data_IF_229101633907
#
_entry.id   IF_229101633907
#
_cell.length_a   1.000
_cell.length_b   1.000
_cell.length_c   1.000
_cell.angle_alpha   90.00
_cell.angle_beta   90.00
_cell.angle_gamma   90.00
#
_symmetry.space_group_name_H-M   'P 1'
#
loop_
_entity.id
_entity.type
_entity.pdbx_description
1 polymer ?
#
# COMPACT_ATOMS: atom_id res chain seq x y z
N UNK A 1 14.24 9.43 6.08
CA UNK A 1 12.35 9.76 6.42
C UNK A 1 12.00 8.40 7.39
N UNK A 2 11.82 7.42 7.37
CA UNK A 2 11.01 6.69 8.22
C UNK A 2 11.29 6.49 9.48
N UNK A 3 12.74 6.22 9.65
CA UNK A 3 12.68 6.66 11.37
C UNK A 3 12.75 7.83 11.86
N UNK A 4 12.29 8.86 11.08
CA UNK A 4 12.17 10.06 11.78
C UNK A 4 10.60 10.14 12.12
N UNK A 5 9.65 9.86 11.33
CA UNK A 5 8.35 9.29 11.81
C UNK A 5 7.88 7.98 13.00
N UNK A 6 8.52 7.24 13.24
CA UNK A 6 9.37 6.13 14.52
C UNK A 6 9.22 7.05 15.44
N UNK A 7 9.94 7.69 15.75
CA UNK A 7 10.57 8.52 16.75
C UNK A 7 9.80 10.08 17.17
N UNK A 8 9.32 10.02 16.56
CA UNK A 8 7.88 10.71 16.45
C UNK A 8 6.42 10.37 17.40
N UNK A 9 6.66 9.06 17.04
CA UNK A 9 5.03 8.07 17.21
C UNK A 9 5.42 7.37 18.26
N UNK A 10 7.01 7.39 18.97
CA UNK A 10 7.07 6.14 19.54
C UNK A 10 5.84 6.05 21.35
N UNK A 11 5.50 7.06 21.34
CA UNK A 11 4.15 6.90 22.27
C UNK A 11 3.08 5.90 21.92
N UNK A 12 2.86 6.46 20.64
CA UNK A 12 1.70 6.07 19.97
C UNK A 12 1.58 4.38 19.64
N UNK A 13 3.31 4.13 19.00
CA UNK A 13 3.17 2.79 18.33
C UNK A 13 3.03 2.01 19.89
N UNK A 14 3.98 2.60 21.01
CA UNK A 14 3.71 1.52 22.20
C UNK A 14 2.69 1.44 23.03
N UNK A 15 1.69 2.03 22.77
CA UNK A 15 -0.01 1.89 23.34
C UNK A 15 -0.20 0.73 22.49
N UNK A 16 -0.14 1.25 21.07
CA UNK A 16 -0.65 0.22 19.78
C UNK A 16 -0.18 -1.23 19.85
N UNK A 17 1.05 -1.05 20.80
CA UNK A 17 1.65 -2.52 20.42
C UNK A 17 1.23 -3.00 22.02
N UNK A 18 1.14 -2.52 23.04
CA UNK A 18 0.66 -3.06 24.18
C UNK A 18 -1.08 -3.34 24.10
N UNK A 19 -1.73 -2.72 23.08
CA UNK A 19 -3.30 -3.51 22.63
C UNK A 19 -3.14 -4.57 22.36
N UNK A 20 -1.91 -4.61 21.34
CA UNK A 20 -1.82 -5.34 20.11
C UNK A 20 -1.25 -7.15 20.75
N UNK A 21 -0.63 -6.94 21.71
CA UNK A 21 0.16 -8.04 22.60
C UNK A 21 -0.96 -8.89 23.43
N UNK A 22 -2.69 -8.37 23.71
CA UNK A 22 -3.10 -9.02 24.18
C UNK A 22 -4.01 -9.77 22.99
N UNK A 23 -3.46 -10.02 21.87
CA UNK A 23 -4.06 -11.19 20.72
C UNK A 23 -2.85 -12.31 20.64
N UNK A 24 -3.52 -13.36 20.25
CA UNK A 24 -2.42 -14.42 19.22
C UNK A 24 -2.27 -13.98 18.28
N UNK A 25 -1.02 -13.29 18.35
CA UNK A 25 -0.53 -12.52 17.05
C UNK A 25 0.69 -12.59 17.03
N UNK A 26 1.82 -12.85 15.86
CA UNK A 26 3.05 -12.86 16.09
C UNK A 26 3.47 -11.51 15.50
N UNK A 27 4.57 -10.42 16.57
CA UNK A 27 4.90 -9.50 15.61
C UNK A 27 6.18 -9.53 14.95
N UNK A 28 6.02 -9.15 13.91
CA UNK A 28 7.43 -9.32 12.98
C UNK A 28 7.76 -7.87 12.21
N UNK A 29 9.16 -7.62 12.22
CA UNK A 29 9.19 -6.56 11.30
C UNK A 29 8.99 -6.43 9.48
N UNK A 30 8.06 -5.46 9.44
CA UNK A 30 8.03 -5.89 7.33
C UNK A 30 8.08 -4.41 7.60
N UNK A 31 8.71 -3.76 6.50
CA UNK A 31 9.17 -2.31 5.79
C UNK A 31 9.60 -1.87 6.76
N UNK A 32 10.02 -2.30 7.67
CA UNK A 32 10.94 -1.60 8.52
C UNK A 32 9.47 -1.05 9.72
N UNK A 33 8.14 -1.75 10.04
CA UNK A 33 7.55 -1.50 10.93
C UNK A 33 6.74 -2.80 11.65
N UNK A 34 6.46 -2.35 12.89
CA UNK A 34 5.58 -3.70 13.87
C UNK A 34 4.09 -4.07 12.53
N UNK A 35 4.16 -4.82 12.12
CA UNK A 35 3.34 -5.98 11.81
C UNK A 35 3.22 -6.78 12.27
N UNK A 36 1.66 -7.63 12.90
CA UNK A 36 1.19 -8.18 12.91
C UNK A 36 0.63 -9.64 12.24
N UNK A 37 1.34 -10.55 12.39
CA UNK A 37 0.56 -12.23 11.40
C UNK A 37 0.15 -12.96 12.16
N UNK A 38 -0.94 -13.64 11.43
CA UNK A 38 -1.33 -14.87 12.06
C UNK A 38 -1.25 -16.21 10.96
N UNK A 39 -0.82 -17.16 11.32
CA UNK A 39 -0.01 -18.24 10.09
C UNK A 39 0.62 -17.58 9.50
N UNK A 40 1.15 -16.69 9.49
CA UNK A 40 2.70 -16.19 8.14
C UNK A 40 1.48 -14.96 7.52
N UNK A 41 0.19 -14.63 7.68
CA UNK A 41 -0.69 -14.01 7.08
C UNK A 41 -0.53 -12.62 7.94
N UNK A 42 -0.70 -11.25 6.84
CA UNK A 42 -0.29 -10.09 7.84
C UNK A 42 -2.00 -9.87 8.16
N UNK A 43 -2.34 -9.30 9.76
CA UNK A 43 -3.03 -8.76 9.55
C UNK A 43 -3.42 -7.37 9.83
N UNK A 44 -2.07 -7.14 10.52
CA UNK A 44 -2.63 -5.69 11.18
C UNK A 44 -0.91 -4.87 10.84
N UNK A 45 -0.99 -3.81 10.79
CA UNK A 45 0.21 -2.96 10.91
C UNK A 45 0.48 -1.61 11.70
N UNK A 46 1.45 -1.46 12.35
CA UNK A 46 1.25 0.22 12.95
C UNK A 46 2.39 0.63 11.66
N UNK A 47 1.74 1.98 11.71
CA UNK A 47 2.80 2.59 10.55
C UNK A 47 2.37 4.52 11.42
N UNK A 48 3.53 4.96 11.56
CA UNK A 48 3.87 6.56 11.55
C UNK A 48 3.64 7.30 9.89
N UNK A 49 2.80 8.72 10.42
CA UNK A 49 2.88 9.06 9.21
C UNK A 49 3.39 10.74 9.54
N UNK A 50 3.22 11.61 8.69
CA UNK A 50 3.79 12.67 9.07
C UNK A 50 2.99 13.59 9.91
N UNK A 51 1.29 13.53 9.94
CA UNK A 51 0.69 13.89 10.59
C UNK A 51 -0.43 13.23 12.33
N UNK A 52 -0.08 12.08 11.82
CA UNK A 52 -0.69 10.95 12.77
C UNK A 52 0.10 9.64 12.65
N UNK A 53 -0.40 9.26 13.77
CA UNK A 53 0.08 7.25 13.69
C UNK A 53 -0.86 6.54 13.37
N UNK A 54 -0.88 5.52 12.47
CA UNK A 54 -2.37 4.52 12.06
C UNK A 54 -1.64 3.36 12.21
N UNK A 55 -2.86 2.30 12.63
CA UNK A 55 -3.23 1.05 12.94
C UNK A 55 -4.08 0.87 11.22
N UNK A 56 -3.27 -0.20 10.32
CA UNK A 56 -4.00 -0.78 9.63
C UNK A 56 -4.09 -2.12 9.38
N UNK A 57 -5.43 -2.30 8.86
CA UNK A 57 -5.77 -3.23 8.67
C UNK A 57 -5.82 -4.22 7.08
N UNK A 58 -5.11 -5.20 6.45
CA UNK A 58 -4.90 -5.37 5.38
C UNK A 58 -5.94 -5.88 4.86
N UNK A 59 -6.96 -6.24 5.53
CA UNK A 59 -8.42 -6.56 4.67
C UNK A 59 -9.40 -5.95 5.47
N UNK A 60 -9.18 -4.40 5.68
CA UNK A 60 -10.07 -4.10 6.24
C UNK A 60 -11.10 -3.05 5.53
N UNK A 61 -11.30 -3.62 4.39
CA UNK A 61 -12.74 -3.07 3.70
C UNK A 61 -13.33 -4.97 3.61
N UNK A 62 -13.24 -5.73 4.41
CA UNK A 62 -14.62 -6.58 5.08
C UNK A 62 -14.81 -6.21 6.25
N UNK A 63 -14.31 -5.18 7.04
CA UNK A 63 -14.62 -5.40 8.85
C UNK A 63 -15.66 -4.05 8.50
N UNK A 64 -16.93 -4.00 9.34
CA UNK A 64 -18.33 -3.74 9.63
C UNK A 64 -18.53 -2.40 9.93
N UNK A 65 -17.34 -1.44 10.78
CA UNK A 65 -16.65 -0.37 11.00
C UNK A 65 -18.19 0.39 11.59
N UNK A 66 -18.41 -0.25 12.69
CA UNK A 66 -19.72 0.50 13.25
C UNK A 66 -19.75 2.12 13.15
N UNK A 67 -18.55 2.36 13.71
CA UNK A 67 -18.21 3.52 14.24
C UNK A 67 -17.41 4.41 12.98
N UNK A 68 -17.40 4.17 12.14
CA UNK A 68 -17.14 4.72 10.85
C UNK A 68 -14.91 5.38 11.01
N UNK A 69 -14.53 4.44 11.47
CA UNK A 69 -13.35 4.65 11.89
C UNK A 69 -12.06 4.89 10.74
N UNK A 70 -12.71 3.69 10.01
CA UNK A 70 -11.58 3.36 9.13
C UNK A 70 -11.80 4.04 7.76
N UNK A 71 -10.40 4.20 7.59
CA UNK A 71 -10.41 5.04 6.17
C UNK A 71 -9.83 4.69 5.09
N UNK A 72 -9.74 4.69 3.88
CA UNK A 72 -9.12 4.45 2.42
C UNK A 72 -7.97 5.32 2.80
N UNK A 73 -6.80 4.82 2.29
CA UNK A 73 -5.96 5.76 2.04
C UNK A 73 -5.46 5.44 0.59
N UNK A 74 -5.33 6.65 -0.35
CA UNK A 74 -5.96 6.86 -1.65
C UNK A 74 -6.15 5.71 -2.16
N UNK A 75 -6.15 4.79 -3.22
CA UNK A 75 -6.90 3.75 -3.91
C UNK A 75 -6.39 2.31 -3.73
N UNK A 76 -6.51 2.10 -2.71
CA UNK A 76 -6.21 0.77 -1.80
C UNK A 76 -7.39 0.10 -1.54
N UNK A 77 -7.85 -1.00 -2.52
CA UNK A 77 -8.94 -1.08 -2.36
C UNK A 77 -9.42 -2.31 -1.08
N UNK A 78 -8.60 -2.66 -0.58
CA UNK A 78 -8.18 -4.12 0.58
C UNK A 78 -8.32 -3.41 1.84
N UNK A 79 -7.11 -2.39 1.81
CA UNK A 79 -6.65 -2.09 3.56
C UNK A 79 -7.53 -0.99 3.93
N UNK A 80 -7.56 -0.81 4.71
CA UNK A 80 -7.91 0.51 5.38
C UNK A 80 -7.29 1.07 7.09
N UNK A 81 -7.34 2.27 7.24
CA UNK A 81 -6.39 2.43 8.57
C UNK A 81 -7.77 3.36 9.35
N UNK A 82 -6.96 2.99 10.75
CA UNK A 82 -7.21 3.98 11.66
C UNK A 82 -6.36 4.81 12.41
N UNK A 83 -6.88 6.10 12.30
CA UNK A 83 -5.80 7.28 12.53
C UNK A 83 -5.88 7.89 14.06
N UNK A 84 -4.84 7.58 14.55
CA UNK A 84 -4.64 8.35 15.75
C UNK A 84 -3.87 9.73 15.93
N UNK A 85 -3.74 10.99 16.84
CA UNK A 85 -3.09 11.85 16.90
C UNK A 85 -2.25 11.79 18.00
N UNK A 86 -2.74 10.84 19.26
CA UNK A 86 -2.35 11.19 20.52
C UNK A 86 -2.09 9.57 21.01
N UNK A 87 -1.65 8.99 21.84
CA UNK A 87 -1.59 7.99 22.69
C UNK A 87 -2.46 8.12 23.88
N UNK A 88 -2.90 9.14 24.16
CA UNK A 88 -4.59 9.02 25.07
C UNK A 88 -5.48 9.21 24.02
N UNK A 89 -5.73 9.26 22.78
CA UNK A 89 -6.84 9.02 22.04
C UNK A 89 -6.75 7.36 21.76
N UNK A 90 -5.29 6.53 21.28
CA UNK A 90 -5.52 5.31 21.61
C UNK A 90 -5.95 4.59 22.77
N UNK A 91 -5.71 4.93 24.20
CA UNK A 91 -6.13 4.45 25.56
C UNK A 91 -7.58 4.41 25.52
N UNK A 92 -7.56 5.85 25.40
CA UNK A 92 -9.47 5.72 25.27
C UNK A 92 -9.91 4.84 24.62
N UNK A 93 -9.68 4.78 23.36
CA UNK A 93 -10.33 4.09 22.45
C UNK A 93 -9.56 2.74 22.65
N UNK A 94 -9.19 1.71 23.15
CA UNK A 94 -8.37 1.09 23.36
C UNK A 94 -9.71 -0.29 23.38
N UNK A 95 -10.39 -0.05 23.69
CA UNK A 95 -12.04 -1.04 23.53
C UNK A 95 -12.50 -1.64 21.93
N UNK A 96 -12.63 -0.09 21.50
CA UNK A 96 -12.74 -0.45 20.27
C UNK A 96 -11.62 -0.31 18.98
N UNK A 97 -10.52 -0.30 19.37
CA UNK A 97 -9.49 -1.05 19.10
C UNK A 97 -9.14 -2.38 18.90
N UNK A 98 -9.07 -3.39 20.11
CA UNK A 98 -9.74 -4.13 20.58
C UNK A 98 -10.89 -4.87 19.65
N UNK A 99 -11.75 -4.34 19.46
CA UNK A 99 -12.91 -5.08 18.88
C UNK A 99 -12.82 -4.93 17.23
N UNK A 100 -11.98 -4.35 16.47
CA UNK A 100 -11.67 -4.16 15.28
C UNK A 100 -10.57 -5.09 15.22
N UNK A 101 -9.26 -5.36 16.28
CA UNK A 101 -8.83 -6.57 15.87
C UNK A 101 -9.57 -7.51 15.67
N UNK A 102 -10.14 -7.96 16.83
CA UNK A 102 -10.77 -9.02 16.59
C UNK A 102 -11.53 -9.72 15.67
N UNK A 103 -12.20 -8.75 14.95
CA UNK A 103 -12.69 -8.79 13.64
C UNK A 103 -12.22 -8.95 12.77
N UNK A 104 -10.69 -8.36 12.77
CA UNK A 104 -10.06 -8.78 11.70
C UNK A 104 -9.05 -9.92 11.67
N UNK A 105 -9.18 -10.71 12.74
CA UNK A 105 -8.15 -11.61 12.88
C UNK A 105 -9.67 -13.01 12.76
N UNK A 106 -10.55 -12.54 12.96
CA UNK A 106 -11.84 -13.42 12.30
C UNK A 106 -12.16 -13.28 10.91
N UNK A 107 -11.98 -12.19 10.06
CA UNK A 107 -11.99 -12.27 8.64
C UNK A 107 -10.82 -13.03 8.54
N UNK A 108 -8.94 -13.44 8.65
CA UNK A 108 -8.19 -13.58 8.76
C UNK A 108 -8.38 -15.17 8.77
N UNK A 109 -8.85 -15.83 9.44
CA UNK A 109 -9.31 -16.95 10.14
C UNK A 109 -10.52 -17.43 9.06
N UNK A 110 -11.15 -17.00 8.94
CA UNK A 110 -12.51 -17.21 7.46
C UNK A 110 -11.94 -17.74 6.26
N UNK A 111 -10.32 -17.03 5.99
CA UNK A 111 -9.78 -17.22 4.33
C UNK A 111 -10.47 -15.42 3.70
N UNK A 112 -11.18 -15.07 4.78
CA UNK A 112 -11.97 -14.41 3.39
C UNK A 112 -10.88 -13.07 2.81
N UNK A 113 -11.05 -12.07 1.85
CA UNK A 113 -10.21 -11.27 0.89
C UNK A 113 -11.25 -10.83 0.23
N UNK A 114 -11.19 -9.30 -0.24
CA UNK A 114 -11.14 -8.49 -0.36
C UNK A 114 -10.41 -8.53 -2.29
N UNK A 115 -12.05 -9.33 -3.20
CA UNK A 115 -11.86 -9.15 -4.56
C UNK A 115 -11.26 -7.74 -4.89
N UNK A 116 -10.04 -7.65 -5.42
CA UNK A 116 -9.35 -6.73 -6.26
C UNK A 116 -9.60 -6.57 -7.51
N UNK A 117 -9.65 -5.75 -8.15
CA UNK A 117 -9.64 -5.24 -9.69
C UNK A 117 -8.43 -4.97 -9.94
N UNK A 118 -7.46 -5.65 -11.31
CA UNK A 118 -6.47 -5.05 -11.49
C UNK A 118 -6.72 -3.78 -11.65
N UNK A 119 -5.80 -2.61 -11.47
CA UNK A 119 -6.03 -1.46 -11.90
C UNK A 119 -5.54 -1.40 -13.28
N UNK A 120 -6.40 -1.13 -14.63
CA UNK A 120 -6.04 -0.29 -15.31
C UNK A 120 -5.70 0.90 -15.32
N UNK A 121 -4.75 1.61 -16.36
CA UNK A 121 -4.29 2.60 -16.18
C UNK A 121 -4.01 3.32 -17.62
N UNK A 122 -4.32 4.33 -18.44
CA UNK A 122 -5.08 4.81 -19.37
C UNK A 122 -3.68 5.13 -19.74
N UNK A 123 -3.03 4.38 -21.58
CA UNK A 123 -2.05 4.54 -22.35
C UNK A 123 -2.25 5.89 -22.74
N UNK A 124 -1.38 6.92 -21.97
CA UNK A 124 -0.68 8.05 -22.65
C UNK A 124 -0.58 8.33 -23.82
N UNK A 125 -1.27 9.90 -24.33
CA UNK A 125 -0.97 10.00 -25.52
C UNK A 125 0.44 10.29 -26.25
N UNK A 126 1.12 10.86 -25.04
CA UNK A 126 2.97 10.44 -25.68
C UNK A 126 2.99 9.17 -25.60
N UNK A 127 2.68 8.34 -25.46
CA UNK A 127 3.21 6.69 -25.39
C UNK A 127 2.56 6.25 -26.64
N UNK A 128 0.88 6.39 -26.97
CA UNK A 128 1.08 6.06 -27.99
C UNK A 128 1.40 6.60 -29.55
N UNK A 129 1.83 7.88 -29.57
CA UNK A 129 2.54 8.56 -30.32
C UNK A 129 3.72 8.41 -30.43
N UNK A 130 4.58 8.02 -29.77
CA UNK A 130 6.00 7.21 -29.47
C UNK A 130 5.98 5.30 -30.15
N UNK A 131 4.66 4.81 -30.07
CA UNK A 131 4.37 3.79 -30.65
C UNK A 131 4.30 3.68 -32.04
N UNK A 132 3.87 4.85 -32.52
CA UNK A 132 3.37 4.77 -34.08
C UNK A 132 4.53 5.62 -34.54
N UNK A 133 5.60 6.22 -33.75
CA UNK A 133 6.88 7.11 -34.54
C UNK A 133 8.05 5.27 -33.96
N UNK A 134 7.97 4.98 -33.51
CA UNK A 134 8.73 3.82 -32.98
C UNK A 134 8.10 2.14 -32.97
N UNK A 135 7.79 1.55 -34.28
CA UNK A 135 7.51 0.08 -34.07
C UNK A 135 8.16 -0.97 -33.37
N UNK A 136 9.95 -0.29 -33.35
CA UNK A 136 10.68 -1.56 -32.55
C UNK A 136 10.23 -1.17 -30.69
N UNK A 137 10.32 -0.12 -30.61
CA UNK A 137 9.93 0.36 -28.90
C UNK A 137 8.86 -0.09 -28.95
N UNK A 138 7.68 0.04 -29.56
CA UNK A 138 6.21 -0.70 -29.12
C UNK A 138 6.27 -2.17 -28.88
N UNK A 139 6.68 -3.27 -29.97
CA UNK A 139 7.21 -4.73 -29.76
C UNK A 139 8.23 -4.99 -28.28
N UNK A 140 9.03 -4.03 -28.06
CA UNK A 140 9.78 -4.23 -26.59
C UNK A 140 8.33 -3.98 -25.68
N UNK A 141 7.57 -2.89 -25.87
CA UNK A 141 7.24 -2.71 -24.43
C UNK A 141 5.87 -3.96 -24.37
N UNK A 142 5.29 -4.33 -25.72
CA UNK A 142 4.39 -5.39 -25.23
C UNK A 142 4.53 -6.76 -25.14
N UNK A 143 6.40 -6.77 -25.36
CA UNK A 143 6.83 -7.75 -25.46
C UNK A 143 6.99 -8.22 -23.45
N UNK A 144 6.89 -6.92 -22.73
CA UNK A 144 6.87 -7.55 -21.29
C UNK A 144 5.92 -7.81 -20.60
N UNK A 145 6.20 -8.41 -19.52
CA UNK A 145 4.93 -9.21 -18.78
C UNK A 145 3.65 -8.05 -18.28
N UNK A 146 2.51 -8.22 -18.17
CA UNK A 146 1.58 -7.58 -18.20
C UNK A 146 1.80 -6.81 -16.86
N UNK A 147 2.10 -6.85 -15.62
CA UNK A 147 2.72 -6.52 -14.31
C UNK A 147 3.70 -5.12 -14.80
N UNK A 148 4.79 -5.46 -15.36
CA UNK A 148 5.58 -5.00 -15.95
C UNK A 148 5.32 -3.83 -16.89
N UNK A 149 4.27 -4.16 -18.54
CA UNK A 149 3.52 -3.22 -18.89
C UNK A 149 2.87 -1.77 -17.63
N UNK A 150 2.37 -2.47 -16.46
CA UNK A 150 1.21 -2.04 -15.63
C UNK A 150 2.29 -0.42 -14.99
N UNK A 151 3.21 -1.27 -14.22
CA UNK A 151 4.36 -0.45 -13.75
C UNK A 151 4.74 1.15 -14.53
N UNK A 152 5.14 0.70 -15.70
CA UNK A 152 5.43 1.44 -16.66
C UNK A 152 4.47 2.22 -17.12
N UNK A 153 3.14 2.34 -17.22
CA UNK A 153 1.50 2.98 -17.11
C UNK A 153 1.32 3.68 -16.17
N UNK A 154 1.66 3.09 -15.06
CA UNK A 154 1.45 4.06 -13.92
C UNK A 154 2.78 5.34 -13.49
N UNK A 155 3.87 4.97 -13.97
CA UNK A 155 4.54 5.72 -14.02
C UNK A 155 4.45 7.01 -14.92
N UNK A 156 3.97 6.58 -16.71
CA UNK A 156 3.68 7.35 -17.18
C UNK A 156 2.78 8.38 -16.93
N UNK A 157 1.97 8.03 -16.29
CA UNK A 157 0.48 8.40 -15.60
C UNK A 157 0.66 10.30 -15.09
N UNK A 158 1.77 10.94 -15.21
CA UNK A 158 2.04 12.23 -14.78
C UNK A 158 0.66 13.22 -15.25
N UNK A 159 0.70 14.18 -14.94
CA UNK A 159 -0.17 15.55 -15.25
C UNK A 159 -0.04 16.14 -16.27
N UNK A 160 1.08 16.77 -16.36
CA UNK A 160 1.62 17.09 -17.37
C UNK A 160 2.84 16.40 -18.64
N UNK A 161 2.39 16.97 -19.62
CA UNK A 161 2.74 16.11 -20.72
C UNK A 161 4.09 15.97 -20.91
N UNK A 162 5.09 17.25 -21.14
CA UNK A 162 5.92 16.94 -20.90
C UNK A 162 7.03 16.04 -19.49
N UNK A 163 6.38 16.08 -18.73
CA UNK A 163 6.83 15.38 -17.79
C UNK A 163 6.66 14.17 -18.26
N UNK A 164 5.73 13.35 -18.90
CA UNK A 164 5.13 11.81 -19.27
C UNK A 164 6.28 11.58 -20.53
N UNK A 165 6.61 12.86 -21.36
CA UNK A 165 7.47 12.23 -22.85
C UNK A 165 8.83 12.48 -21.93
N UNK A 166 9.78 13.04 -21.47
CA UNK A 166 10.64 12.40 -20.25
C UNK A 166 11.13 11.47 -19.81
N UNK A 167 9.82 10.80 -18.98
CA UNK A 167 9.53 9.81 -18.70
C UNK A 167 9.64 8.47 -19.43
N UNK A 168 8.96 8.82 -20.68
CA UNK A 168 8.90 7.66 -21.24
C UNK A 168 10.88 7.25 -22.02
N UNK A 169 11.30 8.66 -22.72
CA UNK A 169 12.45 8.43 -23.09
C UNK A 169 13.45 7.89 -22.17
N UNK A 170 13.39 8.28 -20.99
CA UNK A 170 14.41 7.84 -19.92
C UNK A 170 14.05 6.35 -19.58
N UNK A 171 12.44 5.70 -19.85
CA UNK A 171 12.55 4.25 -19.82
C UNK A 171 12.72 3.02 -20.83
N UNK A 172 13.09 3.76 -21.79
CA UNK A 172 13.42 3.23 -23.19
C UNK A 172 14.00 2.10 -23.05
N UNK A 173 15.42 2.27 -22.61
CA UNK A 173 16.34 1.32 -22.43
C UNK A 173 16.23 -0.06 -21.53
N UNK A 174 15.68 0.33 -20.88
CA UNK A 174 15.07 -0.57 -20.09
C UNK A 174 14.44 -1.44 -19.94
N UNK A 175 13.18 -1.05 -21.14
CA UNK A 175 11.66 -1.41 -22.01
C UNK A 175 12.29 -2.31 -22.98
N UNK A 176 13.72 -2.00 -23.74
CA UNK A 176 14.68 -2.53 -24.65
C UNK A 176 15.36 -3.87 -23.69
N UNK A 177 15.75 -4.04 -22.77
CA UNK A 177 16.40 -4.79 -22.07
C UNK A 177 15.59 -5.66 -21.36
N UNK A 178 13.67 -5.61 -21.34
CA UNK A 178 13.09 -6.24 -20.84
C UNK A 178 12.84 -6.33 -19.64
N UNK A 179 13.02 -5.57 -19.12
CA UNK A 179 12.92 -4.91 -17.36
C UNK A 179 11.92 -4.02 -16.63
N UNK A 180 11.50 -4.37 -15.80
CA UNK A 180 10.70 -3.14 -15.27
C UNK A 180 10.77 -2.27 -14.57
N UNK A 181 10.05 -1.11 -14.47
CA UNK A 181 10.09 0.03 -13.87
C UNK A 181 10.97 -0.16 -12.54
N UNK A 182 10.76 -0.49 -11.63
CA UNK A 182 11.57 -0.83 -10.61
C UNK A 182 12.70 -1.73 -10.42
N UNK A 183 13.25 -2.30 -11.37
CA UNK A 183 14.17 -3.59 -11.54
C UNK A 183 15.25 -2.92 -11.70
N UNK A 184 16.21 -2.73 -10.62
CA UNK A 184 17.77 -2.19 -11.13
C UNK A 184 18.43 -3.41 -11.53
N UNK A 185 19.82 -2.34 -12.37
CA UNK A 185 20.89 -3.64 -12.63
C UNK A 185 21.36 -4.63 -11.78
#
# INVERSE_FOLDING_TARGET
MEMAYRERWRAEIAELQRILSGFDLREECKWGKPCYTMDGKNVVIIQGFKEYCALGFFQGALLKDPKKLLVQLGQVQAARVMKFTSAKEIATKAATIKAYVREAVAVEKAGLKVETKPREFPVPEELKEKFRNDPRFKRAFEALTPGRQRGYLFHFGAKQSGTRTVRIEKAMPAIFEGRGFLERR
#
